data_IF_993057524647
#
_entry.id   IF_993057524647
#
_cell.length_a   1.000
_cell.length_b   1.000
_cell.length_c   1.000
_cell.angle_alpha   90.00
_cell.angle_beta   90.00
_cell.angle_gamma   90.00
#
_symmetry.space_group_name_H-M   'P 1'
#
loop_
_entity.id
_entity.type
_entity.pdbx_description
1 polymer ?
#
# COMPACT_ATOMS: atom_id res chain seq x y z
N UNK A 1 -86.52 -32.73 19.97
CA UNK A 1 -87.06 -32.06 20.96
C UNK A 1 -86.48 -30.51 20.93
N UNK A 2 -87.03 -29.99 20.82
CA UNK A 2 -86.41 -28.22 21.52
C UNK A 2 -85.70 -27.54 20.29
N UNK A 3 -86.24 -26.54 20.10
CA UNK A 3 -85.82 -25.46 18.97
C UNK A 3 -84.71 -24.41 19.95
N UNK A 4 -84.40 -23.12 18.52
CA UNK A 4 -82.70 -22.65 19.16
C UNK A 4 -82.75 -21.00 19.76
N UNK A 5 -81.85 -20.07 19.90
CA UNK A 5 -81.37 -18.85 18.76
C UNK A 5 -80.40 -19.20 18.53
N UNK A 6 -79.70 -18.73 17.24
CA UNK A 6 -79.52 -16.78 16.67
C UNK A 6 -79.14 -16.32 17.18
N UNK A 7 -78.06 -15.82 16.62
CA UNK A 7 -77.19 -14.41 16.91
C UNK A 7 -76.38 -14.19 15.57
N UNK A 8 -77.36 -13.23 14.42
CA UNK A 8 -76.91 -12.31 13.91
C UNK A 8 -75.34 -12.33 13.45
N UNK A 9 -75.10 -11.94 11.45
CA UNK A 9 -75.90 -11.60 10.18
C UNK A 9 -75.05 -11.02 9.54
N UNK A 10 -75.84 -11.41 8.33
CA UNK A 10 -75.22 -10.22 7.36
C UNK A 10 -74.01 -11.03 5.96
N UNK A 11 -74.57 -11.45 5.01
CA UNK A 11 -73.74 -10.88 4.17
C UNK A 11 -73.83 -9.54 3.47
N UNK A 12 -73.13 -9.04 2.48
CA UNK A 12 -73.39 -10.11 0.88
C UNK A 12 -71.62 -9.89 0.36
N UNK A 13 -71.62 -10.09 -0.62
CA UNK A 13 -70.88 -10.05 -2.11
C UNK A 13 -70.67 -8.79 -2.26
N UNK A 14 -69.55 -8.50 -3.17
CA UNK A 14 -68.48 -7.83 -4.57
C UNK A 14 -68.19 -6.21 -4.37
N UNK A 15 -66.74 -6.21 -4.52
CA UNK A 15 -66.50 -5.52 -5.91
C UNK A 15 -65.06 -5.19 -6.10
N UNK A 16 -64.29 -6.05 -6.96
CA UNK A 16 -62.75 -5.06 -7.91
C UNK A 16 -62.44 -3.83 -6.83
N UNK A 17 -60.90 -3.79 -6.78
CA UNK A 17 -59.97 -2.64 -7.68
C UNK A 17 -58.81 -3.62 -7.81
N UNK A 18 -58.18 -3.18 -9.01
CA UNK A 18 -56.79 -3.81 -9.66
C UNK A 18 -55.57 -3.36 -8.49
N UNK A 19 -54.94 -4.05 -8.03
CA UNK A 19 -53.49 -3.57 -8.20
C UNK A 19 -52.18 -4.47 -8.74
N UNK A 20 -51.50 -3.85 -9.95
CA UNK A 20 -50.55 -4.68 -11.03
C UNK A 20 -49.49 -4.36 -9.80
N UNK A 21 -49.39 -5.76 -9.05
CA UNK A 21 -47.88 -5.56 -8.01
C UNK A 21 -46.83 -5.63 -9.70
N UNK A 22 -46.10 -3.90 -9.57
CA UNK A 22 -45.01 -3.26 -10.38
C UNK A 22 -44.10 -4.14 -9.80
N UNK A 23 -43.52 -5.44 -10.42
CA UNK A 23 -42.28 -6.07 -10.13
C UNK A 23 -41.41 -4.41 -10.44
N UNK A 24 -41.07 -3.66 -9.35
CA UNK A 24 -40.05 -2.82 -9.38
C UNK A 24 -38.71 -3.90 -9.40
N UNK A 25 -37.95 -3.60 -10.72
CA UNK A 25 -36.61 -4.01 -10.62
C UNK A 25 -36.26 -3.50 -9.80
N UNK A 26 -34.80 -3.82 -8.77
CA UNK A 26 -33.77 -2.93 -8.70
C UNK A 26 -33.10 -2.41 -9.94
N UNK A 27 -33.25 -0.97 -10.56
CA UNK A 27 -32.78 -0.46 -11.64
C UNK A 27 -31.25 -0.93 -10.97
N UNK A 28 -30.66 -1.73 -11.87
CA UNK A 28 -28.95 -1.65 -11.49
C UNK A 28 -28.67 -0.38 -11.53
N UNK A 29 -28.14 0.19 -10.11
CA UNK A 29 -27.46 1.25 -10.47
C UNK A 29 -26.12 1.06 -11.22
N UNK A 30 -26.83 1.63 -12.59
CA UNK A 30 -25.18 1.78 -13.43
C UNK A 30 -24.42 2.83 -12.47
N UNK A 31 -23.12 2.15 -11.93
CA UNK A 31 -22.37 2.71 -10.95
C UNK A 31 -22.02 3.66 -12.47
N UNK A 32 -22.14 5.21 -12.37
CA UNK A 32 -21.64 6.08 -13.23
C UNK A 32 -20.08 5.92 -13.89
N UNK A 33 -19.81 5.34 -14.93
CA UNK A 33 -18.33 5.22 -15.37
C UNK A 33 -17.66 6.29 -14.62
N UNK A 34 -16.79 5.96 -13.54
CA UNK A 34 -15.80 6.53 -12.87
C UNK A 34 -15.11 7.71 -14.11
N UNK A 35 -15.49 8.30 -14.94
CA UNK A 35 -14.59 8.88 -15.59
C UNK A 35 -13.68 10.27 -14.89
N UNK A 36 -12.80 9.40 -14.74
CA UNK A 36 -11.79 10.75 -14.10
C UNK A 36 -11.10 11.23 -14.89
N UNK A 37 -11.50 12.32 -15.44
CA UNK A 37 -10.43 13.61 -16.32
C UNK A 37 -9.47 13.71 -15.29
N UNK A 38 -8.92 13.41 -14.52
CA UNK A 38 -7.82 13.95 -13.47
C UNK A 38 -6.44 12.82 -13.04
N UNK A 39 -6.53 11.89 -13.98
CA UNK A 39 -5.61 10.50 -14.12
C UNK A 39 -4.30 11.32 -13.97
N UNK A 40 -3.92 12.98 -14.14
CA UNK A 40 -2.55 13.15 -14.60
C UNK A 40 -2.36 13.83 -13.50
N UNK A 41 -3.58 15.12 -12.93
CA UNK A 41 -3.38 15.47 -11.33
C UNK A 41 -2.89 14.21 -10.21
N UNK A 42 -3.31 13.16 -10.48
CA UNK A 42 -3.12 11.85 -9.36
C UNK A 42 -1.58 11.21 -9.35
N UNK A 43 -1.41 11.22 -10.30
CA UNK A 43 -0.39 10.34 -10.95
C UNK A 43 0.74 11.66 -10.29
N UNK A 44 0.65 12.60 -10.92
CA UNK A 44 1.66 13.82 -10.50
C UNK A 44 2.04 14.22 -8.75
N UNK A 45 0.66 13.92 -8.58
CA UNK A 45 0.99 13.64 -6.56
C UNK A 45 1.67 12.73 -6.35
N UNK A 46 1.32 11.36 -6.32
CA UNK A 46 1.97 10.31 -6.45
C UNK A 46 3.33 10.36 -6.58
N UNK A 47 3.56 10.60 -7.82
CA UNK A 47 5.36 11.16 -8.37
C UNK A 47 5.84 12.27 -6.92
N UNK A 48 5.10 13.04 -7.00
CA UNK A 48 5.51 14.13 -5.90
C UNK A 48 6.15 13.78 -4.67
N UNK A 49 4.97 12.39 -4.04
CA UNK A 49 5.37 12.08 -2.94
C UNK A 49 6.32 11.25 -3.19
N UNK A 50 6.64 10.16 -3.73
CA UNK A 50 7.58 9.16 -4.00
C UNK A 50 9.21 10.12 -3.83
N UNK A 51 8.93 11.34 -4.95
CA UNK A 51 10.33 12.15 -4.96
C UNK A 51 10.52 12.54 -3.30
N UNK A 52 9.46 13.27 -2.44
CA UNK A 52 10.27 13.76 -1.40
C UNK A 52 10.64 12.30 -0.57
N UNK A 53 9.85 11.36 -0.07
CA UNK A 53 10.10 9.92 0.45
C UNK A 53 11.21 9.66 -0.14
N UNK A 54 12.01 9.42 -1.43
CA UNK A 54 13.43 9.27 -1.66
C UNK A 54 13.98 10.55 -0.87
N UNK A 55 13.60 11.34 -1.23
CA UNK A 55 14.62 12.82 -0.51
C UNK A 55 14.86 12.68 0.96
N UNK A 56 13.40 12.21 1.87
CA UNK A 56 13.43 11.99 3.13
C UNK A 56 14.49 10.87 3.31
N UNK A 57 14.42 10.01 3.01
CA UNK A 57 14.70 8.58 3.30
C UNK A 57 16.30 9.00 2.86
N UNK A 58 16.80 9.24 2.34
CA UNK A 58 18.46 9.87 2.29
C UNK A 58 19.03 10.33 3.97
N UNK A 59 17.73 11.37 3.79
CA UNK A 59 18.53 12.31 4.78
C UNK A 59 18.41 11.57 6.15
N UNK A 60 17.16 10.73 6.31
CA UNK A 60 17.21 9.84 7.91
C UNK A 60 18.29 9.00 7.61
N UNK A 61 18.96 7.95 6.97
CA UNK A 61 19.61 7.11 6.50
C UNK A 61 20.98 7.56 6.79
N UNK A 62 21.27 9.22 6.52
CA UNK A 62 22.43 9.65 7.22
C UNK A 62 22.45 9.76 8.70
N UNK A 63 21.12 10.26 9.52
CA UNK A 63 20.64 10.87 10.63
C UNK A 63 20.76 9.69 11.82
N UNK A 64 20.51 8.38 11.13
CA UNK A 64 20.53 7.08 12.03
C UNK A 64 22.02 6.17 11.66
N UNK A 65 22.87 6.66 11.52
CA UNK A 65 24.34 5.82 10.66
C UNK A 65 24.10 4.81 10.11
N UNK A 66 23.10 4.75 9.33
CA UNK A 66 22.93 3.82 8.04
C UNK A 66 23.53 4.28 6.96
N UNK A 67 23.90 5.51 6.85
CA UNK A 67 24.62 5.82 5.41
C UNK A 67 25.81 6.97 5.80
N UNK A 68 27.03 6.85 5.42
CA UNK A 68 28.19 7.94 5.54
C UNK A 68 28.31 8.67 4.97
N UNK A 69 28.89 9.58 5.72
CA UNK A 69 29.30 11.01 4.96
C UNK A 69 29.56 10.96 3.38
N UNK A 70 30.41 10.28 3.02
CA UNK A 70 30.44 10.22 1.72
C UNK A 70 30.01 9.82 0.72
N UNK A 71 28.77 8.89 0.95
CA UNK A 71 28.17 8.02 0.25
C UNK A 71 26.83 8.99 0.73
N UNK A 72 26.20 10.34 1.65
CA UNK A 72 25.40 11.21 1.06
C UNK A 72 25.56 11.89 0.28
N UNK A 73 26.96 12.60 0.24
CA UNK A 73 27.61 13.86 -1.08
C UNK A 73 27.47 13.01 -2.39
N UNK A 74 27.87 11.64 -2.55
CA UNK A 74 27.90 11.20 -3.71
C UNK A 74 26.30 11.06 -4.28
N UNK A 75 25.47 10.07 -3.68
CA UNK A 75 23.61 10.48 -3.96
C UNK A 75 23.17 12.01 -4.10
N UNK A 76 23.41 13.15 -3.42
CA UNK A 76 23.02 14.06 -3.56
C UNK A 76 23.64 14.59 -4.97
N UNK A 77 24.32 14.23 -5.02
CA UNK A 77 25.30 14.81 -6.46
C UNK A 77 24.64 14.12 -7.51
N UNK A 78 24.36 12.80 -7.61
CA UNK A 78 23.87 11.92 -8.87
C UNK A 78 21.85 12.03 -8.54
N UNK A 79 21.47 12.98 -8.11
CA UNK A 79 20.19 13.16 -7.47
C UNK A 79 19.31 11.70 -7.80
N UNK A 80 19.86 10.87 -6.77
CA UNK A 80 19.38 9.38 -6.27
C UNK A 80 20.05 8.04 -7.37
N UNK A 81 21.11 8.56 -8.40
CA UNK A 81 21.61 7.25 -8.94
C UNK A 81 22.96 6.82 -8.18
N UNK A 82 22.92 6.06 -7.06
CA UNK A 82 23.97 5.29 -6.73
C UNK A 82 24.88 4.26 -7.94
N UNK A 83 25.88 4.42 -8.17
CA UNK A 83 26.51 3.13 -9.02
C UNK A 83 26.76 1.92 -8.22
N UNK A 84 26.33 1.00 -8.66
CA UNK A 84 27.18 -0.32 -8.35
C UNK A 84 28.27 -0.15 -6.96
N UNK A 85 28.80 0.22 -7.52
CA UNK A 85 30.21 -0.28 -6.82
C UNK A 85 30.04 0.88 -5.27
N UNK A 86 29.07 1.45 -4.83
CA UNK A 86 28.41 2.25 -3.85
C UNK A 86 27.68 1.15 -3.02
N UNK A 87 27.54 0.32 -3.62
CA UNK A 87 26.83 -0.91 -2.59
C UNK A 87 27.15 -1.73 -1.71
N UNK A 88 26.66 -1.72 -0.10
CA UNK A 88 27.49 -2.43 0.08
C UNK A 88 26.60 -4.35 0.36
N UNK A 89 27.30 -5.06 0.91
CA UNK A 89 26.38 -5.81 1.50
C UNK A 89 25.78 -5.88 2.60
N UNK A 90 24.08 -6.19 2.56
CA UNK A 90 23.37 -6.48 3.57
C UNK A 90 23.27 -7.38 4.32
N UNK A 91 23.34 -6.89 5.57
CA UNK A 91 22.74 -8.00 6.99
C UNK A 91 21.72 -8.00 7.21
N UNK A 92 20.89 -9.11 8.15
CA UNK A 92 19.43 -9.16 8.61
C UNK A 92 19.15 -7.50 9.46
N UNK A 93 20.12 -7.17 10.05
CA UNK A 93 19.85 -6.31 11.38
C UNK A 93 19.73 -4.92 11.01
N UNK A 94 20.88 -4.45 9.97
CA UNK A 94 20.50 -3.04 9.28
C UNK A 94 19.48 -3.18 8.00
N UNK A 95 19.21 -4.39 7.39
CA UNK A 95 17.98 -4.41 6.74
C UNK A 95 16.50 -4.25 7.60
N UNK A 96 16.51 -4.68 9.05
CA UNK A 96 15.28 -4.04 10.07
C UNK A 96 15.46 -2.87 10.33
N UNK A 97 16.71 -2.40 10.50
CA UNK A 97 16.65 -1.37 11.23
C UNK A 97 16.44 -0.21 10.20
N UNK A 98 16.75 -0.51 8.70
CA UNK A 98 16.24 0.48 7.74
C UNK A 98 14.95 0.59 7.20
N UNK A 99 14.45 -0.76 6.94
CA UNK A 99 12.75 -0.76 7.59
C UNK A 99 12.08 -0.16 8.25
N UNK A 100 12.44 -0.11 9.91
CA UNK A 100 11.97 0.24 10.72
C UNK A 100 12.04 2.22 10.33
N UNK A 101 12.71 2.82 9.38
CA UNK A 101 12.86 4.04 9.40
C UNK A 101 12.32 4.59 8.09
N UNK A 102 12.23 3.89 7.38
CA UNK A 102 11.17 3.93 6.16
C UNK A 102 10.02 3.95 6.30
N UNK A 103 9.26 2.84 7.26
CA UNK A 103 8.05 2.86 7.66
C UNK A 103 7.18 3.85 8.25
N UNK A 104 8.18 4.58 8.51
CA UNK A 104 7.57 6.47 8.71
C UNK A 104 7.58 7.33 8.11
N UNK A 105 8.46 6.75 6.98
CA UNK A 105 8.04 8.11 5.63
C UNK A 105 7.34 7.25 4.78
N UNK A 106 7.35 6.65 4.82
CA UNK A 106 6.30 5.98 3.86
C UNK A 106 4.16 5.85 4.25
N UNK A 107 4.31 5.94 5.31
CA UNK A 107 2.97 6.36 6.21
C UNK A 107 2.66 7.88 5.74
N UNK A 108 3.97 8.72 6.21
CA UNK A 108 3.61 10.40 5.47
C UNK A 108 3.24 10.21 4.29
N UNK A 109 4.20 9.72 3.13
CA UNK A 109 4.00 9.14 1.83
C UNK A 109 2.48 9.17 1.35
N UNK A 110 2.41 8.06 1.80
CA UNK A 110 0.74 7.07 1.63
C UNK A 110 -0.56 8.43 2.57
N UNK A 111 -0.02 8.96 3.35
CA UNK A 111 -1.36 10.02 3.58
C UNK A 111 -1.33 11.06 3.17
N UNK A 112 -0.20 11.48 2.41
CA UNK A 112 -0.43 13.31 1.99
C UNK A 112 -0.60 13.09 0.72
N UNK A 113 0.34 11.95 -0.22
CA UNK A 113 0.00 11.97 -1.63
C UNK A 113 -0.84 10.78 -2.31
N UNK A 114 -1.41 10.07 -1.47
CA UNK A 114 -2.49 9.12 -2.00
C UNK A 114 -3.84 9.81 -1.81
N UNK A 115 -4.54 10.45 -2.59
CA UNK A 115 -5.77 10.98 -2.09
C UNK A 115 -6.64 9.25 -2.34
N UNK A 116 -7.77 9.55 -1.59
CA UNK A 116 -8.55 10.13 -0.45
C UNK A 116 -8.07 9.58 0.87
N UNK A 117 -6.84 8.88 0.98
CA UNK A 117 -7.06 9.08 2.76
C UNK A 117 -6.43 10.17 3.54
N UNK A 118 -6.13 11.37 3.51
CA UNK A 118 -6.60 12.36 4.07
C UNK A 118 -8.33 12.48 4.42
N UNK A 119 -8.35 12.37 5.78
CA UNK A 119 -9.70 12.97 6.05
C UNK A 119 -11.02 11.58 6.26
N UNK A 120 -10.92 10.84 4.91
CA UNK A 120 -11.69 9.91 4.79
C UNK A 120 -11.80 8.57 5.62
N UNK A 121 -10.38 8.39 6.18
CA UNK A 121 -11.05 7.20 6.38
C UNK A 121 -10.78 6.97 7.76
N UNK A 122 -10.73 6.02 8.82
CA UNK A 122 -10.62 6.03 10.31
C UNK A 122 -9.28 5.39 10.47
N UNK A 123 -8.10 5.77 11.74
CA UNK A 123 -6.76 5.40 12.25
C UNK A 123 -6.98 4.26 11.84
N UNK A 124 -7.68 3.31 12.04
CA UNK A 124 -7.89 1.56 11.96
C UNK A 124 -7.69 1.10 10.52
N UNK A 125 -8.44 2.20 9.45
CA UNK A 125 -8.31 1.86 7.91
C UNK A 125 -7.10 2.16 7.80
N UNK A 126 -6.54 3.43 8.02
CA UNK A 126 -5.68 3.38 7.69
C UNK A 126 -4.06 2.51 8.20
N UNK A 127 -4.45 2.49 9.16
CA UNK A 127 -3.04 1.21 9.70
C UNK A 127 -3.53 -0.26 8.87
N UNK A 128 -4.85 -0.02 8.36
CA UNK A 128 -4.80 -1.89 7.68
C UNK A 128 -4.60 -1.53 6.06
N UNK A 129 -4.75 -0.42 5.58
CA UNK A 129 -3.78 0.22 3.75
C UNK A 129 -2.57 -0.06 4.55
N UNK A 130 -1.99 0.91 4.94
CA UNK A 130 -0.40 0.86 5.28
C UNK A 130 -0.13 -0.73 5.46
N UNK A 131 -0.65 -1.40 6.09
CA UNK A 131 0.34 -2.63 6.42
C UNK A 131 -0.28 -4.00 4.87
N UNK A 132 -0.90 -3.37 4.26
CA UNK A 132 -1.32 -4.29 2.65
C UNK A 132 -0.78 -3.21 1.81
N UNK A 133 -0.49 -2.38 1.67
CA UNK A 133 1.03 -1.18 0.90
C UNK A 133 2.12 -1.35 1.03
N UNK A 134 3.04 -1.82 2.47
CA UNK A 134 3.77 -1.73 2.58
C UNK A 134 5.01 -2.92 2.44
N UNK A 135 4.86 -3.95 2.47
CA UNK A 135 5.56 -5.10 1.41
C UNK A 135 5.60 -4.83 -0.27
N UNK A 136 4.13 -4.77 -0.75
CA UNK A 136 4.50 -4.61 -1.88
C UNK A 136 5.02 -3.42 -2.78
N UNK A 137 4.75 -2.01 -2.28
CA UNK A 137 5.73 -1.13 -2.66
C UNK A 137 7.22 -1.57 -2.36
N UNK A 138 7.50 -2.09 -1.29
CA UNK A 138 9.22 -2.23 -0.98
C UNK A 138 9.71 -2.81 -1.89
N UNK A 139 8.85 -4.28 -2.32
CA UNK A 139 9.53 -5.29 -3.43
C UNK A 139 9.55 -4.85 -5.15
N UNK A 140 8.59 -4.46 -5.17
CA UNK A 140 8.29 -3.28 -6.25
C UNK A 140 9.42 -2.09 -6.57
N UNK A 141 9.65 -1.35 -5.38
CA UNK A 141 10.85 -0.55 -5.83
C UNK A 141 12.15 -0.59 -5.91
N UNK A 142 12.16 -1.85 -4.57
CA UNK A 142 13.54 -2.87 -4.65
C UNK A 142 13.89 -3.53 -6.54
N UNK A 143 12.74 -4.29 -6.90
CA UNK A 143 13.10 -4.60 -8.46
C UNK A 143 13.18 -3.49 -9.30
N UNK A 144 12.66 -2.48 -9.39
CA UNK A 144 13.24 -1.37 -9.78
C UNK A 144 14.18 -1.36 -10.01
N UNK A 145 14.79 -1.02 -8.68
CA UNK A 145 16.19 -0.39 -8.89
C UNK A 145 17.13 -1.70 -9.11
N UNK A 146 16.63 -3.15 -8.49
CA UNK A 146 17.48 -3.76 -9.00
C UNK A 146 17.86 -4.29 -10.96
N UNK A 147 16.60 -3.88 -11.07
CA UNK A 147 16.78 -4.07 -12.72
C UNK A 147 17.69 -2.81 -13.45
N UNK A 148 17.83 -1.58 -12.69
CA UNK A 148 18.55 -0.32 -12.77
C UNK A 148 20.14 -0.81 -12.77
N UNK A 149 20.46 -1.35 -11.54
CA UNK A 149 22.14 -1.28 -11.27
C UNK A 149 22.71 -2.89 -11.19
N UNK A 150 21.76 -4.14 -11.23
CA UNK A 150 22.55 -4.97 -11.58
C UNK A 150 22.13 -5.59 -13.02
N UNK A 151 22.84 -6.13 -14.28
CA UNK A 151 22.75 -6.89 -15.15
C UNK A 151 21.55 -8.20 -15.12
N UNK A 152 20.70 -8.48 -16.26
CA UNK A 152 19.95 -9.74 -16.37
C UNK A 152 20.96 -10.96 -15.54
N UNK A 153 19.91 -11.62 -15.02
CA UNK A 153 20.27 -12.67 -14.42
C UNK A 153 21.82 -12.60 -13.22
N UNK A 154 21.71 -11.47 -12.72
CA UNK A 154 22.72 -11.29 -11.37
C UNK A 154 21.89 -12.13 -10.23
N UNK A 155 23.06 -12.52 -8.98
CA UNK A 155 21.86 -12.68 -8.02
C UNK A 155 22.05 -11.70 -7.29
N UNK A 156 22.33 -10.62 -7.26
CA UNK A 156 21.81 -9.54 -6.36
C UNK A 156 20.99 -8.95 -6.35
N UNK A 157 20.13 -8.07 -5.06
CA UNK A 157 18.96 -7.90 -4.83
C UNK A 157 19.12 -6.43 -4.29
N UNK A 158 18.09 -5.21 -4.02
CA UNK A 158 18.56 -4.17 -3.61
C UNK A 158 17.93 -4.59 -2.79
N UNK A 159 18.54 -4.14 -1.57
CA UNK A 159 17.97 -4.55 -0.52
C UNK A 159 17.66 -2.80 0.40
N UNK A 160 18.36 -1.86 0.14
CA UNK A 160 17.92 -0.34 0.31
C UNK A 160 18.81 0.32 -0.89
N UNK A 161 18.88 1.58 -0.26
CA UNK A 161 19.09 2.87 -1.67
C UNK A 161 20.49 2.57 -1.65
N UNK A 162 21.42 1.87 -0.45
CA UNK A 162 23.02 1.78 -0.18
C UNK A 162 23.27 0.13 -0.17
N UNK A 163 22.50 -0.90 0.07
CA UNK A 163 22.64 -2.02 0.39
C UNK A 163 22.03 -3.05 -0.55
N UNK A 164 22.64 -4.34 -0.92
CA UNK A 164 21.72 -5.09 -1.55
C UNK A 164 22.12 -6.64 -0.71
N UNK A 165 21.42 -7.82 -1.31
CA UNK A 165 21.21 -9.23 -0.93
C UNK A 165 22.35 -9.64 -1.72
N UNK A 166 22.89 -10.41 -1.63
CA UNK A 166 23.33 -11.86 -2.29
C UNK A 166 22.52 -12.62 -2.24
N UNK A 167 21.42 -12.90 -3.32
CA UNK A 167 20.96 -14.32 -3.16
C UNK A 167 21.61 -15.69 -3.74
N UNK A 168 22.86 -15.49 -4.10
CA UNK A 168 23.61 -17.29 -4.06
C UNK A 168 24.11 -17.09 -2.32
N UNK A 169 24.30 -16.19 -1.68
CA UNK A 169 25.23 -16.07 -0.45
C UNK A 169 24.16 -15.49 1.17
N UNK A 170 22.95 -15.96 0.85
CA UNK A 170 21.75 -15.59 1.67
C UNK A 170 22.20 -15.70 3.25
N UNK A 171 22.97 -16.77 3.79
CA UNK A 171 23.58 -17.32 4.78
C UNK A 171 24.23 -16.12 5.33
N UNK A 172 25.20 -15.37 4.67
CA UNK A 172 25.80 -14.29 5.35
C UNK A 172 24.94 -12.92 5.28
N UNK A 173 23.78 -13.23 5.15
CA UNK A 173 22.72 -12.04 5.94
C UNK A 173 22.19 -12.75 6.89
N UNK A 174 21.98 -13.38 7.36
CA UNK A 174 21.42 -14.12 8.81
C UNK A 174 22.62 -14.43 9.56
N UNK A 175 23.82 -14.22 9.20
CA UNK A 175 25.13 -14.75 9.93
C UNK A 175 25.29 -13.50 11.06
N UNK A 176 23.91 -12.92 11.86
CA UNK A 176 24.21 -12.03 12.55
C UNK A 176 23.76 -12.60 14.28
N UNK A 177 24.24 -12.37 15.19
CA UNK A 177 24.20 -13.08 16.13
C UNK A 177 22.32 -13.14 16.94
N UNK A 178 21.97 -12.12 16.41
CA UNK A 178 20.17 -12.20 16.70
C UNK A 178 19.23 -13.04 15.86
N UNK A 179 19.62 -13.96 14.93
CA UNK A 179 19.43 -15.41 13.63
C UNK A 179 19.99 -16.25 14.34
N UNK A 180 21.08 -16.17 14.75
CA UNK A 180 21.61 -17.70 15.54
C UNK A 180 20.61 -18.28 16.24
N UNK A 181 19.77 -17.80 17.10
CA UNK A 181 19.21 -18.76 18.48
C UNK A 181 17.24 -19.22 17.73
N UNK A 182 17.18 -19.54 16.35
CA UNK A 182 15.96 -20.01 16.15
C UNK A 182 16.24 -21.86 16.19
#
# INVERSE_FOLDING_TARGET
MFQPPIGVGGGPSCSSAATTHQQQSPAASAAAPFIVDNGIPLISEMLRGYRRFKTLRLSAHYLTGNLSQNQLQQTLTLLGDCEEKDLVLANYADNVNILRTDLSLLSEMVEQSFPPLQGAFSMDSKWALLRNFLCPFFIAERSHLTAQRFPPNDTRFVASPYHYFDLARLDHFFAVEQCKTR
#
